data_IF_839983605022
#
_entry.id   IF_839983605022
#
_cell.length_a   1.000
_cell.length_b   1.000
_cell.length_c   1.000
_cell.angle_alpha   90.00
_cell.angle_beta   90.00
_cell.angle_gamma   90.00
#
_symmetry.space_group_name_H-M   'P 1'
#
loop_
_entity.id
_entity.type
_entity.pdbx_description
1 polymer ?
#
# COMPACT_ATOMS: atom_id res chain seq x y z
N UNK A 1 23.40 -4.41 -8.98
CA UNK A 1 22.82 -3.80 -9.77
C UNK A 1 23.17 -4.66 -11.26
N UNK A 2 24.15 -4.77 -11.62
CA UNK A 2 24.63 -5.34 -12.68
C UNK A 2 23.86 -6.89 -12.87
N UNK A 3 22.59 -6.99 -12.54
CA UNK A 3 21.76 -8.58 -12.78
C UNK A 3 20.52 -8.20 -13.50
N UNK A 4 20.38 -6.90 -13.51
CA UNK A 4 19.26 -6.46 -14.25
C UNK A 4 19.53 -5.60 -15.18
N UNK A 5 18.45 -5.89 -16.30
CA UNK A 5 18.92 -5.52 -17.82
C UNK A 5 18.13 -4.34 -17.86
N UNK A 6 17.37 -3.77 -17.02
CA UNK A 6 16.51 -2.33 -17.09
C UNK A 6 17.21 -1.55 -16.27
N UNK A 7 16.98 -0.05 -16.86
CA UNK A 7 18.41 0.83 -16.44
C UNK A 7 17.55 1.10 -14.73
N UNK A 8 16.21 0.78 -14.35
CA UNK A 8 15.37 0.85 -13.54
C UNK A 8 15.10 2.81 -13.21
N UNK A 9 14.78 3.74 -14.19
CA UNK A 9 14.74 4.63 -14.29
C UNK A 9 13.36 5.24 -14.49
N UNK A 10 12.69 4.31 -13.28
CA UNK A 10 11.45 4.70 -13.21
C UNK A 10 10.48 4.60 -11.91
N UNK A 11 9.88 5.09 -11.15
CA UNK A 11 9.34 4.40 -9.91
C UNK A 11 9.20 3.27 -9.75
N UNK A 12 8.70 2.65 -10.49
CA UNK A 12 8.34 1.17 -10.66
C UNK A 12 7.59 0.72 -12.02
N UNK A 13 7.07 -0.15 -11.91
CA UNK A 13 5.98 -1.05 -12.96
C UNK A 13 4.27 -1.43 -12.33
N UNK A 14 3.63 -1.18 -12.72
CA UNK A 14 1.86 -1.30 -12.39
C UNK A 14 1.57 -2.74 -13.89
N UNK A 15 1.14 -3.65 -13.18
CA UNK A 15 0.93 -4.49 -13.86
C UNK A 15 -1.32 -4.21 -14.09
N UNK A 16 -1.51 -4.10 -15.25
CA UNK A 16 -3.00 -4.08 -15.58
C UNK A 16 -3.78 -5.73 -15.09
N UNK A 17 -4.81 -5.71 -14.48
CA UNK A 17 -5.02 -7.09 -14.60
C UNK A 17 -5.96 -7.94 -15.67
N UNK A 18 -5.63 -7.60 -16.95
CA UNK A 18 -5.58 -8.25 -18.16
C UNK A 18 -4.59 -9.21 -18.22
N UNK A 19 -3.29 -8.74 -18.21
CA UNK A 19 -1.96 -9.48 -18.58
C UNK A 19 -2.20 -10.84 -17.52
N UNK A 20 -2.91 -10.98 -16.73
CA UNK A 20 -3.46 -11.99 -16.12
C UNK A 20 -2.38 -12.74 -15.06
N UNK A 21 -1.19 -11.56 -14.26
CA UNK A 21 -0.12 -12.13 -13.95
C UNK A 21 -0.45 -12.49 -12.06
N UNK A 22 0.58 -13.31 -11.43
CA UNK A 22 0.40 -12.93 -10.14
C UNK A 22 0.82 -12.09 -9.22
N UNK A 23 1.52 -10.71 -9.95
CA UNK A 23 1.76 -9.96 -9.38
C UNK A 23 1.05 -8.26 -10.06
N UNK A 24 0.59 -7.58 -8.92
CA UNK A 24 -0.38 -6.34 -9.34
C UNK A 24 0.57 -5.21 -9.63
N UNK A 25 2.15 -5.33 -9.39
CA UNK A 25 3.06 -3.94 -9.53
C UNK A 25 4.45 -4.22 -8.89
N UNK A 26 5.44 -3.93 -9.35
CA UNK A 26 7.03 -3.57 -8.84
C UNK A 26 7.15 -1.84 -8.58
N UNK A 27 8.04 -1.86 -7.53
CA UNK A 27 8.42 -0.67 -7.26
C UNK A 27 10.10 -0.65 -6.95
N UNK A 28 10.43 0.55 -7.70
CA UNK A 28 12.33 0.44 -8.15
C UNK A 28 12.54 1.30 -6.54
N UNK A 29 12.65 0.70 -5.28
CA UNK A 29 13.07 2.37 -4.33
C UNK A 29 14.43 2.57 -4.35
N UNK A 30 15.09 2.02 -4.91
CA UNK A 30 16.40 2.54 -4.64
C UNK A 30 16.40 3.89 -5.88
N UNK A 31 15.53 3.84 -6.58
CA UNK A 31 15.45 5.20 -7.61
C UNK A 31 14.29 6.25 -7.15
N UNK A 32 13.27 5.32 -6.55
CA UNK A 32 12.02 6.22 -6.03
C UNK A 32 12.54 6.76 -4.41
N UNK A 33 13.99 6.29 -3.73
CA UNK A 33 14.04 6.89 -2.50
C UNK A 33 15.72 6.46 -3.07
N UNK A 34 16.30 7.34 -3.24
CA UNK A 34 18.09 7.82 -3.14
C UNK A 34 18.43 8.25 -1.90
N UNK A 35 19.67 7.12 -1.50
CA UNK A 35 19.93 7.09 -0.52
C UNK A 35 19.84 5.81 0.35
N UNK A 36 18.60 5.19 -0.02
CA UNK A 36 18.10 4.14 1.06
C UNK A 36 19.16 2.49 0.91
N UNK A 37 19.52 2.55 -0.26
CA UNK A 37 20.69 1.56 -0.52
C UNK A 37 22.18 1.84 -0.88
N UNK A 38 22.96 1.29 -1.09
CA UNK A 38 24.06 1.33 -1.75
C UNK A 38 24.28 1.35 -3.06
N UNK A 39 24.90 2.50 -3.90
CA UNK A 39 24.83 2.74 -5.36
C UNK A 39 24.68 1.27 -6.44
N UNK A 40 25.17 0.73 -5.91
CA UNK A 40 25.68 -0.88 -6.79
C UNK A 40 24.24 -1.40 -6.81
N UNK A 41 23.72 -1.38 -5.34
CA UNK A 41 22.34 -2.78 -5.27
C UNK A 41 21.42 -2.27 -5.78
N UNK A 42 19.99 -2.88 -5.99
CA UNK A 42 18.95 -2.42 -6.77
C UNK A 42 17.77 -3.51 -5.53
N UNK A 43 17.01 -2.36 -4.89
CA UNK A 43 16.02 -2.78 -3.75
C UNK A 43 14.52 -2.55 -4.78
N UNK A 44 13.94 -4.06 -4.69
CA UNK A 44 12.78 -4.07 -6.10
C UNK A 44 11.72 -4.58 -4.91
N UNK A 45 10.40 -3.99 -4.91
CA UNK A 45 9.48 -4.30 -3.75
C UNK A 45 8.37 -4.63 -4.80
N UNK A 46 7.79 -6.35 -5.04
CA UNK A 46 6.86 -6.57 -5.51
C UNK A 46 5.80 -6.71 -4.80
N UNK A 47 4.76 -6.21 -5.15
CA UNK A 47 3.48 -6.91 -4.55
C UNK A 47 2.80 -7.96 -5.56
N UNK A 48 2.54 -9.30 -4.79
CA UNK A 48 1.93 -10.10 -5.23
C UNK A 48 0.35 -10.47 -4.87
N UNK A 49 -0.08 -11.17 -5.32
CA UNK A 49 -1.59 -11.18 -5.09
C UNK A 49 -2.31 -10.21 -5.40
N UNK A 50 -3.21 -9.33 -4.28
CA UNK A 50 -4.03 -8.49 -4.44
C UNK A 50 -5.80 -9.03 -4.68
N UNK A 51 -6.78 -8.09 -4.83
CA UNK A 51 -8.46 -8.60 -4.81
C UNK A 51 -8.59 -9.80 -5.33
N UNK A 52 -7.81 -10.05 -6.69
CA UNK A 52 -8.60 -10.81 -7.68
C UNK A 52 -7.74 -11.87 -7.45
N UNK A 53 -6.29 -12.05 -6.76
CA UNK A 53 -5.69 -13.28 -6.10
C UNK A 53 -5.56 -13.74 -4.74
N UNK A 54 -6.51 -13.53 -4.15
CA UNK A 54 -6.72 -13.21 -2.32
C UNK A 54 -5.62 -14.34 -1.96
N UNK A 55 -6.34 -15.46 -2.62
CA UNK A 55 -4.88 -16.85 -1.95
C UNK A 55 -3.67 -16.75 -2.02
N UNK A 56 -3.34 -16.18 -3.06
CA UNK A 56 -2.00 -15.56 -2.47
C UNK A 56 -0.90 -15.51 -1.85
N UNK A 57 -1.82 -14.37 -0.55
CA UNK A 57 -0.82 -14.61 0.56
C UNK A 57 -0.83 -15.44 1.53
N UNK A 58 -1.31 -16.82 1.18
CA UNK A 58 -1.64 -17.73 1.87
C UNK A 58 -0.16 -19.08 1.35
N UNK A 59 0.44 -18.59 0.44
CA UNK A 59 1.39 -19.39 -0.11
C UNK A 59 2.41 -19.33 0.44
N UNK A 60 3.39 -20.24 0.45
CA UNK A 60 4.87 -20.01 1.47
C UNK A 60 5.98 -18.77 1.21
N UNK A 61 6.97 -18.57 2.21
CA UNK A 61 8.03 -17.66 1.73
C UNK A 61 8.57 -17.94 0.10
N UNK A 62 8.97 -19.31 0.36
CA UNK A 62 9.57 -19.62 -0.71
C UNK A 62 9.08 -19.71 -2.36
N UNK A 63 7.87 -19.97 -2.38
CA UNK A 63 6.70 -19.74 -3.69
C UNK A 63 6.75 -18.40 -3.89
N UNK A 64 6.17 -17.67 -2.95
CA UNK A 64 6.32 -15.87 -2.94
C UNK A 64 7.48 -15.48 -3.77
N UNK A 65 8.68 -15.72 -2.97
CA UNK A 65 10.13 -15.17 -3.55
C UNK A 65 10.31 -16.17 -5.23
N UNK A 66 9.98 -17.28 -5.41
CA UNK A 66 10.10 -17.74 -6.87
C UNK A 66 9.21 -17.10 -8.29
N UNK A 67 7.81 -16.85 -7.26
CA UNK A 67 6.85 -15.98 -8.21
C UNK A 67 7.66 -14.63 -8.66
N UNK A 68 8.43 -13.76 -7.65
CA UNK A 68 8.94 -12.31 -7.74
C UNK A 68 10.09 -12.47 -8.47
N UNK A 69 11.08 -13.77 -8.52
CA UNK A 69 11.79 -13.82 -9.60
C UNK A 69 11.63 -13.92 -10.85
N UNK A 70 10.56 -14.79 -10.83
CA UNK A 70 9.85 -15.01 -12.15
C UNK A 70 9.99 -13.64 -12.97
N UNK A 71 8.62 -12.80 -12.37
CA UNK A 71 8.71 -11.53 -13.40
C UNK A 71 9.10 -10.67 -12.97
N UNK A 72 10.43 -10.40 -12.36
CA UNK A 72 11.32 -9.53 -12.67
C UNK A 72 12.18 -10.05 -13.78
N UNK A 73 12.74 -11.43 -13.81
CA UNK A 73 13.31 -11.89 -15.02
C UNK A 73 12.82 -11.16 -16.30
N UNK A 74 11.98 -11.15 -16.44
CA UNK A 74 10.41 -11.10 -17.42
C UNK A 74 10.45 -9.41 -17.78
N UNK A 75 10.18 -8.61 -16.67
CA UNK A 75 9.48 -7.32 -16.49
C UNK A 75 11.00 -6.75 -16.75
N UNK A 76 12.27 -7.03 -15.82
CA UNK A 76 13.28 -6.06 -15.67
C UNK A 76 14.81 -6.91 -16.06
N UNK A 77 14.53 -7.82 -16.84
CA UNK A 77 15.64 -8.88 -16.96
C UNK A 77 16.40 -8.75 -15.94
N UNK A 78 16.10 -9.59 -14.88
CA UNK A 78 16.37 -9.91 -13.77
C UNK A 78 17.33 -11.12 -14.10
N UNK A 79 18.75 -11.50 -13.00
CA UNK A 79 18.91 -12.47 -13.74
C UNK A 79 19.73 -12.89 -11.55
N UNK A 80 20.28 -14.09 -12.19
CA UNK A 80 20.65 -15.28 -10.72
C UNK A 80 19.72 -14.61 -9.16
N UNK A 81 20.50 -15.32 -8.35
CA UNK A 81 20.14 -15.30 -6.65
C UNK A 81 19.56 -13.89 -6.51
N UNK A 82 18.82 -13.10 -5.99
CA UNK A 82 18.83 -11.27 -5.21
C UNK A 82 19.88 -12.07 -4.02
N UNK A 83 20.40 -11.04 -3.07
CA UNK A 83 21.07 -11.07 -2.01
C UNK A 83 20.86 -11.36 -0.96
N UNK A 84 19.32 -10.75 -0.82
CA UNK A 84 18.80 -11.12 0.52
C UNK A 84 16.77 -10.94 -0.14
N UNK A 85 16.20 -11.54 0.49
CA UNK A 85 14.74 -11.37 0.48
C UNK A 85 13.94 -11.35 1.55
N UNK A 86 12.80 -10.77 1.36
CA UNK A 86 12.07 -10.60 2.67
C UNK A 86 10.29 -10.50 2.03
N UNK A 87 9.81 -11.34 2.68
CA UNK A 87 8.50 -11.05 2.65
C UNK A 87 7.30 -10.90 4.08
N UNK A 88 6.66 -9.74 3.58
CA UNK A 88 5.75 -9.64 4.45
C UNK A 88 4.42 -9.56 3.89
N UNK A 89 3.23 -10.23 4.82
CA UNK A 89 2.17 -10.22 4.28
C UNK A 89 1.24 -9.42 5.03
N UNK A 90 0.30 -8.80 4.09
CA UNK A 90 -0.98 -7.48 4.60
C UNK A 90 -2.36 -8.06 4.72
N UNK A 91 -2.60 -9.20 5.50
CA UNK A 91 -3.78 -9.84 5.02
C UNK A 91 -4.99 -8.95 5.45
N UNK A 92 -6.17 -8.67 4.63
CA UNK A 92 -7.08 -7.87 4.54
C UNK A 92 -7.18 -6.49 5.07
N UNK A 93 -5.81 -5.57 4.73
CA UNK A 93 -4.93 -4.42 5.17
C UNK A 93 -5.99 -3.48 4.47
N UNK A 94 -5.84 -3.78 3.28
CA UNK A 94 -6.31 -2.29 2.07
C UNK A 94 -7.67 -2.99 2.19
N UNK A 95 -8.39 -1.28 2.70
CA UNK A 95 -9.60 -1.27 2.03
C UNK A 95 -9.88 -1.31 0.60
N UNK A 96 -11.25 -1.79 0.56
CA UNK A 96 -12.04 -1.81 -1.05
C UNK A 96 -13.24 -1.04 -1.36
N UNK A 97 -13.07 0.34 -2.57
CA UNK A 97 -14.04 1.10 -2.08
C UNK A 97 -14.59 0.58 -3.29
N UNK A 98 -16.16 -0.22 -2.57
CA UNK A 98 -17.03 -0.93 -4.08
C UNK A 98 -18.26 0.20 -4.26
N UNK A 99 -18.55 -0.08 -5.28
CA UNK A 99 -19.88 0.59 -5.74
C UNK A 99 -20.57 1.46 -4.70
N UNK A 100 -21.21 2.08 -4.29
CA UNK A 100 -21.95 2.94 -3.50
C UNK A 100 -21.36 2.99 -1.87
N UNK A 101 -19.80 3.02 -1.83
CA UNK A 101 -19.22 3.44 -0.57
C UNK A 101 -19.20 4.87 -0.22
N UNK A 102 -18.86 5.92 -0.93
CA UNK A 102 -19.26 7.34 -0.38
C UNK A 102 -21.04 7.43 0.31
N UNK A 103 -22.22 6.41 -0.50
CA UNK A 103 -23.22 6.62 0.27
C UNK A 103 -23.21 6.13 1.71
N UNK A 104 -22.38 5.36 1.69
CA UNK A 104 -22.42 3.86 2.98
C UNK A 104 -21.42 4.34 3.99
N UNK A 105 -20.12 5.60 3.35
CA UNK A 105 -19.64 6.42 4.63
C UNK A 105 -20.48 7.39 5.24
N UNK A 106 -21.37 7.93 4.26
CA UNK A 106 -21.91 9.36 3.92
C UNK A 106 -23.34 9.12 5.89
N UNK A 107 -23.97 7.83 5.22
CA UNK A 107 -24.86 7.45 6.53
C UNK A 107 -23.89 6.61 7.49
N UNK A 108 -22.50 6.06 7.98
CA UNK A 108 -21.90 6.14 8.99
C UNK A 108 -21.72 8.14 9.25
N UNK A 109 -21.04 8.31 8.86
CA UNK A 109 -20.40 9.71 9.21
C UNK A 109 -21.70 10.26 9.84
N UNK A 110 -22.99 10.34 9.33
CA UNK A 110 -24.25 11.04 9.78
C UNK A 110 -24.94 10.86 11.61
N UNK A 111 -24.40 9.12 11.87
CA UNK A 111 -24.74 8.23 12.61
C UNK A 111 -23.83 8.73 13.80
N UNK A 112 -22.57 8.93 13.34
CA UNK A 112 -20.96 9.33 14.35
C UNK A 112 -21.41 10.78 14.40
N UNK A 113 -21.75 11.70 14.25
CA UNK A 113 -21.80 12.91 14.31
C UNK A 113 -23.24 13.13 15.27
N UNK A 114 -23.99 12.44 15.40
CA UNK A 114 -25.36 12.31 16.90
C UNK A 114 -24.60 12.15 17.66
N UNK A 115 -23.22 11.24 17.81
CA UNK A 115 -22.43 11.31 18.95
C UNK A 115 -21.81 12.10 19.58
N UNK A 116 -21.74 12.30 20.68
CA UNK A 116 -20.94 13.47 21.05
C UNK A 116 -19.35 12.72 22.07
N UNK A 117 -18.72 13.44 21.26
CA UNK A 117 -16.81 13.12 21.17
C UNK A 117 -16.88 12.10 20.48
N UNK A 118 -17.15 11.56 19.45
CA UNK A 118 -16.89 10.26 18.55
C UNK A 118 -16.49 10.78 17.31
N UNK A 119 -15.68 11.16 16.44
CA UNK A 119 -15.06 10.79 15.21
C UNK A 119 -14.36 9.62 14.34
N UNK A 120 -14.53 9.53 13.33
CA UNK A 120 -14.13 8.82 12.35
C UNK A 120 -12.43 9.34 11.78
N UNK A 121 -11.43 8.38 11.44
CA UNK A 121 -10.41 8.48 10.61
C UNK A 121 -10.14 7.20 10.11
N UNK A 122 -9.09 7.56 9.34
CA UNK A 122 -8.20 6.83 8.23
C UNK A 122 -8.89 6.23 6.92
N UNK A 123 -8.00 5.29 6.29
CA UNK A 123 -8.18 5.25 5.26
C UNK A 123 -9.71 4.11 4.49
N UNK A 124 -10.24 3.88 5.62
CA UNK A 124 -11.60 3.14 5.44
C UNK A 124 -12.59 3.84 4.87
N UNK A 125 -12.20 4.98 5.10
CA UNK A 125 -13.71 6.10 4.75
C UNK A 125 -13.38 6.62 3.58
N UNK A 126 -12.17 7.51 3.36
CA UNK A 126 -11.79 8.78 2.20
C UNK A 126 -10.49 8.76 2.22
N UNK A 127 -9.74 8.08 0.77
CA UNK A 127 -8.63 8.01 0.62
C UNK A 127 -7.60 7.04 1.43
N UNK A 128 -7.06 6.04 0.44
CA UNK A 128 -6.02 5.10 1.07
C UNK A 128 -4.37 5.75 1.04
N UNK A 129 -4.25 6.76 0.57
CA UNK A 129 -2.62 7.36 0.98
C UNK A 129 -2.35 7.77 2.19
N UNK A 130 -0.98 8.08 2.19
CA UNK A 130 -0.63 7.88 3.93
C UNK A 130 -1.17 9.73 4.31
N UNK A 131 -0.65 10.40 2.89
CA UNK A 131 -1.54 12.16 3.60
C UNK A 131 -2.81 12.09 3.83
N UNK A 132 -3.50 11.34 3.11
CA UNK A 132 -5.38 11.51 3.00
C UNK A 132 -5.07 10.77 4.90
N UNK A 133 -4.70 9.95 5.18
CA UNK A 133 -4.97 9.21 6.46
C UNK A 133 -4.98 10.45 7.96
N UNK A 134 -3.21 10.89 7.43
CA UNK A 134 -2.96 12.02 8.03
C UNK A 134 -3.98 13.26 8.55
N UNK A 135 -4.06 13.61 7.36
CA UNK A 135 -5.60 14.55 7.26
C UNK A 135 -6.71 14.44 7.63
N UNK A 136 -7.48 12.86 7.44
CA UNK A 136 -8.23 12.39 8.08
C UNK A 136 -8.19 12.35 9.42
N UNK A 137 -6.64 12.09 10.45
CA UNK A 137 -6.78 11.99 11.58
C UNK A 137 -6.55 13.72 12.54
N UNK A 138 -6.30 14.76 11.63
CA UNK A 138 -6.27 16.00 11.91
C UNK A 138 -7.39 16.92 12.10
N UNK A 139 -8.36 15.96 11.00
CA UNK A 139 -9.52 16.52 10.67
C UNK A 139 -10.79 16.43 12.16
N UNK A 140 -10.54 14.86 12.21
CA UNK A 140 -11.27 14.25 13.48
C UNK A 140 -10.92 15.05 15.09
N UNK A 141 -9.74 14.99 14.57
CA UNK A 141 -9.20 15.83 16.25
C UNK A 141 -9.77 17.14 16.12
N UNK A 142 -9.57 17.97 15.05
CA UNK A 142 -10.24 19.25 15.48
C UNK A 142 -11.34 19.70 15.74
N UNK A 143 -12.10 18.29 14.81
CA UNK A 143 -14.05 18.33 15.33
C UNK A 143 -13.81 18.15 16.44
N UNK A 144 -13.37 16.80 16.99
CA UNK A 144 -13.29 16.82 18.98
C UNK A 144 -13.26 18.25 19.61
N UNK A 145 -11.80 18.71 19.29
CA UNK A 145 -11.53 19.79 20.02
C UNK A 145 -12.23 21.06 19.99
N UNK A 146 -12.64 21.22 18.69
CA UNK A 146 -13.59 22.53 18.55
C UNK A 146 -14.97 22.57 19.27
N UNK A 147 -15.87 20.77 18.92
CA UNK A 147 -17.01 21.03 19.61
C UNK A 147 -17.13 20.12 21.61
N UNK A 148 -15.97 19.93 21.68
CA UNK A 148 -15.90 20.26 23.24
C UNK A 148 -14.79 21.53 23.47
N UNK A 149 -15.96 22.81 23.59
CA UNK A 149 -15.36 23.95 24.45
C UNK A 149 -13.94 23.39 25.37
N UNK A 150 -12.73 23.88 25.22
CA UNK A 150 -11.75 23.12 26.09
C UNK A 150 -12.18 23.59 27.63
N UNK A 151 -12.61 22.91 28.47
CA UNK A 151 -12.62 23.71 29.62
C UNK A 151 -11.20 22.94 30.23
N UNK A 152 -10.46 24.34 30.46
CA UNK A 152 -9.85 24.62 30.99
C UNK A 152 -9.78 24.06 32.61
N UNK A 153 -9.03 22.68 32.77
CA UNK A 153 -8.72 22.61 33.96
C UNK A 153 -8.03 23.77 34.53
N UNK A 154 -8.25 24.73 35.38
CA UNK A 154 -7.55 25.44 36.28
C UNK A 154 -7.28 24.74 37.63
#
# INVERSE_FOLDING_TARGET
RDKIGHPLDAFGAVVPAVENRPIVAASFLTTKFPGHAPADLAVIRVFVGGVLQPEMVDRDDAELVAIAKRELAELVAAHGEPLETHVARWRSSMPQYHIGHLLRVGKIVLRVAAQNGLELAGSGYRGVGIPQCVESGQKAAERLVGNQGWRRYS
#
